data_IF_626133129636
#
_entry.id   IF_626133129636
#
_cell.length_a   1.000
_cell.length_b   1.000
_cell.length_c   1.000
_cell.angle_alpha   90.00
_cell.angle_beta   90.00
_cell.angle_gamma   90.00
#
_symmetry.space_group_name_H-M   'P 1'
#
loop_
_entity.id
_entity.type
_entity.pdbx_description
1 polymer ?
#
# COMPACT_ATOMS: atom_id res chain seq x y z
N UNK A 1 6.50 11.99 -0.80
CA UNK A 1 5.84 12.08 -2.89
C UNK A 1 7.00 11.78 -3.16
N UNK A 2 7.97 10.81 -2.56
CA UNK A 2 9.40 10.82 -3.74
C UNK A 2 9.40 8.81 -4.15
N UNK A 3 8.77 7.81 -3.28
CA UNK A 3 8.79 6.37 -3.16
C UNK A 3 8.13 6.09 -4.85
N UNK A 4 8.45 5.08 -5.11
CA UNK A 4 8.32 4.76 -6.27
C UNK A 4 7.32 5.61 -7.70
N UNK A 5 7.86 7.05 -7.29
CA UNK A 5 7.23 7.89 -8.40
C UNK A 5 6.65 8.42 -7.68
N UNK A 6 6.27 8.19 -6.56
CA UNK A 6 4.93 8.76 -5.49
C UNK A 6 3.90 8.48 -6.44
N UNK A 7 2.70 10.06 -5.78
CA UNK A 7 1.04 9.33 -5.77
C UNK A 7 0.41 8.72 -4.71
N UNK A 8 1.26 7.98 -3.70
CA UNK A 8 0.20 7.51 -2.86
C UNK A 8 -0.30 8.33 -1.76
N UNK A 9 -1.71 7.94 -1.62
CA UNK A 9 -2.24 8.26 -0.27
C UNK A 9 -2.27 7.16 0.89
N UNK A 10 -2.27 7.72 2.00
CA UNK A 10 -1.85 6.98 3.16
C UNK A 10 -3.62 6.73 3.31
N UNK A 11 -4.07 5.60 3.49
CA UNK A 11 -5.68 4.79 3.82
C UNK A 11 -5.06 4.16 5.42
N UNK A 12 -4.44 3.92 5.90
CA UNK A 12 -4.02 3.27 7.07
C UNK A 12 -2.89 3.25 7.83
N UNK A 13 -2.94 3.10 9.12
CA UNK A 13 -1.76 3.12 10.01
C UNK A 13 -2.25 2.47 11.31
N UNK A 14 -1.00 1.37 11.81
CA UNK A 14 -0.93 0.48 12.74
C UNK A 14 -0.22 1.09 13.85
N UNK A 15 -0.01 1.24 14.96
CA UNK A 15 1.12 1.08 16.31
C UNK A 15 1.59 -0.52 16.64
N UNK A 16 0.85 -1.19 16.41
CA UNK A 16 0.98 -2.58 16.88
C UNK A 16 0.18 -3.52 15.47
N UNK A 17 0.99 -4.85 15.52
CA UNK A 17 0.66 -6.28 14.28
C UNK A 17 -0.66 -6.73 14.17
N UNK A 18 -1.56 -5.97 15.64
CA UNK A 18 -3.12 -6.34 15.54
C UNK A 18 -3.31 -4.91 14.50
N UNK A 19 -4.33 -5.65 13.30
CA UNK A 19 -4.38 -5.05 12.19
C UNK A 19 -6.45 -4.79 12.02
N UNK A 20 -6.75 -5.92 12.70
CA UNK A 20 -8.54 -6.07 12.50
C UNK A 20 -9.21 -5.45 14.17
N UNK A 21 -8.63 -4.61 15.03
CA UNK A 21 -9.11 -3.99 16.06
C UNK A 21 -9.33 -2.63 15.33
N UNK A 22 -8.20 -2.15 14.33
CA UNK A 22 -7.79 -1.18 14.13
C UNK A 22 -9.14 -0.33 13.30
N UNK A 23 -10.01 1.09 14.23
CA UNK A 23 -11.06 1.90 13.65
C UNK A 23 -10.90 2.21 12.26
N UNK A 24 -12.03 2.47 11.51
CA UNK A 24 -12.01 3.37 10.50
C UNK A 24 -12.82 4.58 10.85
N UNK A 25 -12.58 5.74 10.12
CA UNK A 25 -13.26 6.71 10.27
C UNK A 25 -13.49 7.61 9.25
N UNK A 26 -14.29 8.90 9.23
CA UNK A 26 -13.82 10.01 7.81
C UNK A 26 -12.60 10.26 8.02
N UNK A 27 -11.77 10.76 9.19
CA UNK A 27 -10.71 11.56 8.64
C UNK A 27 -9.75 11.31 7.80
N UNK A 28 -8.55 12.10 7.67
CA UNK A 28 -7.41 12.13 6.73
C UNK A 28 -6.41 11.25 8.27
N UNK A 29 -6.05 9.99 7.21
CA UNK A 29 -5.00 9.27 8.45
C UNK A 29 -3.59 9.84 8.14
N UNK A 30 -3.06 10.61 9.31
CA UNK A 30 -1.20 11.24 9.56
C UNK A 30 -0.45 9.98 9.46
N UNK A 31 0.72 10.37 9.05
CA UNK A 31 1.88 9.48 9.10
C UNK A 31 2.39 9.26 10.82
N UNK A 32 2.03 9.81 11.52
CA UNK A 32 2.28 10.00 12.79
C UNK A 32 0.88 10.53 14.15
N UNK A 33 -0.27 10.09 13.06
CA UNK A 33 -1.35 10.40 14.79
C UNK A 33 -1.94 9.04 14.60
N UNK A 34 -3.05 8.89 15.29
CA UNK A 34 -3.56 7.37 15.73
C UNK A 34 -3.62 6.49 14.58
N UNK A 35 -3.58 5.26 15.18
CA UNK A 35 -4.25 4.18 14.66
C UNK A 35 -5.62 4.27 13.71
N UNK A 36 -6.15 4.11 12.60
CA UNK A 36 -7.05 4.61 11.97
C UNK A 36 -7.53 3.87 10.75
N UNK A 37 -8.13 3.48 10.11
CA UNK A 37 -8.09 3.15 8.81
C UNK A 37 -9.00 4.74 8.16
N UNK A 38 -8.84 5.13 6.59
CA UNK A 38 -9.67 6.34 6.05
C UNK A 38 -10.82 5.45 5.62
N UNK A 39 -12.06 5.63 5.42
CA UNK A 39 -13.01 5.30 5.46
C UNK A 39 -14.00 5.94 3.66
N UNK A 40 -13.24 7.42 4.32
CA UNK A 40 -13.59 8.43 2.93
C UNK A 40 -13.05 8.07 2.32
N UNK A 41 -12.03 7.31 1.75
CA UNK A 41 -11.22 6.92 -0.05
C UNK A 41 -11.80 5.24 0.16
N UNK A 42 -13.02 4.95 0.01
CA UNK A 42 -13.55 3.69 -0.17
C UNK A 42 -14.09 4.11 -1.63
N UNK A 43 -14.20 5.06 -2.18
CA UNK A 43 -14.69 5.37 -3.70
C UNK A 43 -12.95 5.70 -4.73
N UNK A 44 -12.32 5.63 -3.82
CA UNK A 44 -11.06 5.53 -4.35
C UNK A 44 -10.78 4.53 -5.56
N UNK A 45 -10.51 4.45 -6.96
CA UNK A 45 -9.77 3.59 -7.35
C UNK A 45 -8.25 3.43 -7.04
N UNK A 46 -7.85 2.03 -7.04
CA UNK A 46 -6.87 1.65 -6.60
C UNK A 46 -5.96 0.60 -7.40
N UNK A 47 -5.11 1.49 -7.96
CA UNK A 47 -4.00 0.13 -8.63
C UNK A 47 -3.31 -0.44 -8.23
N UNK A 48 -2.29 0.56 -7.14
CA UNK A 48 -1.18 0.14 -6.15
C UNK A 48 -1.64 0.23 -4.48
N UNK A 49 -1.20 -1.42 -3.77
CA UNK A 49 -1.24 -0.75 -2.63
C UNK A 49 -0.22 -1.13 -2.24
N UNK A 50 0.52 -0.36 -1.39
CA UNK A 50 1.43 -0.20 -0.72
C UNK A 50 1.72 -0.73 0.91
N UNK A 51 2.24 -1.44 1.63
CA UNK A 51 2.32 -1.73 2.92
C UNK A 51 4.20 -1.53 3.61
N UNK A 52 4.16 -0.68 4.19
CA UNK A 52 5.11 -0.50 4.86
C UNK A 52 5.24 -0.83 6.59
N UNK A 53 6.33 -1.39 7.21
CA UNK A 53 6.43 -1.67 8.51
C UNK A 53 8.12 -1.33 8.68
N UNK A 54 7.87 -0.83 10.65
CA UNK A 54 8.86 -0.28 10.75
C UNK A 54 8.82 -0.57 12.17
N UNK A 55 10.27 -1.18 13.17
CA UNK A 55 10.38 -0.88 14.70
C UNK A 55 9.72 -0.01 15.71
N UNK A 56 10.13 1.51 15.12
CA UNK A 56 9.40 2.17 15.23
C UNK A 56 8.47 3.39 14.72
N UNK A 57 8.20 4.51 15.21
CA UNK A 57 7.62 5.36 14.28
C UNK A 57 7.96 6.00 13.12
N UNK A 58 9.71 5.44 12.71
CA UNK A 58 10.19 6.37 12.10
C UNK A 58 10.19 5.89 10.70
N UNK A 59 9.62 6.32 9.55
CA UNK A 59 9.02 5.95 8.72
C UNK A 59 10.11 5.77 7.62
N UNK A 60 11.51 6.67 8.14
CA UNK A 60 12.83 6.25 7.42
C UNK A 60 13.56 5.14 7.44
N UNK A 61 13.26 4.02 8.47
CA UNK A 61 13.73 3.15 8.88
C UNK A 61 12.82 1.65 8.54
N UNK A 62 12.24 1.49 7.68
CA UNK A 62 11.74 0.32 7.04
C UNK A 62 12.14 -1.10 7.56
N UNK A 63 11.55 -1.78 8.27
CA UNK A 63 11.69 -3.56 8.40
C UNK A 63 11.56 -4.07 6.85
N UNK A 64 10.40 -3.85 6.40
CA UNK A 64 9.71 -4.68 5.37
C UNK A 64 8.94 -3.30 4.50
N UNK A 65 9.33 -3.37 3.13
CA UNK A 65 8.15 -2.16 2.51
C UNK A 65 7.59 -2.76 1.16
N UNK A 66 6.61 -3.25 0.24
CA UNK A 66 6.47 -3.64 -0.60
C UNK A 66 5.13 -2.92 -1.02
N UNK A 67 5.00 -3.23 -2.16
CA UNK A 67 3.62 -2.86 -3.17
C UNK A 67 3.22 -3.97 -3.96
N UNK A 68 1.64 -3.93 -4.10
CA UNK A 68 0.81 -4.91 -4.72
C UNK A 68 1.16 -4.08 -6.30
N UNK A 69 1.25 -4.29 -7.36
CA UNK A 69 0.62 -3.78 -8.37
C UNK A 69 -0.69 -4.76 -8.98
N UNK A 70 -1.84 -4.30 -8.96
CA UNK A 70 -3.34 -4.41 -9.58
C UNK A 70 -2.92 -4.77 -10.87
N UNK A 71 -3.53 -5.87 -11.27
CA UNK A 71 -4.09 -5.87 -13.10
C UNK A 71 -4.63 -5.24 -13.68
N UNK A 72 -6.24 -5.00 -12.63
CA UNK A 72 -6.84 -3.73 -13.22
C UNK A 72 -7.30 -2.67 -12.05
N UNK A 73 -7.78 -1.91 -12.25
CA UNK A 73 -7.84 -0.54 -10.93
C UNK A 73 -9.30 -1.05 -10.39
N UNK A 74 -9.42 -1.27 -9.16
CA UNK A 74 -10.78 -1.14 -8.45
C UNK A 74 -10.85 -0.34 -7.30
N UNK A 75 -11.91 -0.34 -6.92
CA UNK A 75 -12.42 0.70 -5.45
C UNK A 75 -11.46 0.02 -4.26
N UNK A 76 -11.41 1.13 -3.29
CA UNK A 76 -10.44 0.57 -2.29
C UNK A 76 -11.58 0.03 -1.28
N UNK A 77 -12.88 0.04 -1.39
CA UNK A 77 -14.10 -0.69 -0.19
C UNK A 77 -13.89 -2.24 -0.77
N UNK A 78 -13.61 -2.48 -2.19
CA UNK A 78 -13.08 -3.79 -2.84
C UNK A 78 -11.90 -4.30 -2.91
N UNK A 79 -11.24 -3.75 -1.67
CA UNK A 79 -9.97 -4.31 -1.47
C UNK A 79 -9.81 -6.02 -1.35
N UNK A 80 -10.21 -6.30 -0.63
CA UNK A 80 -10.27 -7.76 -0.44
C UNK A 80 -11.75 -8.62 -1.39
N UNK A 81 -10.98 -9.18 -2.16
CA UNK A 81 -12.00 -10.37 -3.39
C UNK A 81 -11.76 -11.54 -3.37
N UNK A 82 -12.96 -12.43 -3.45
CA UNK A 82 -12.92 -14.12 -3.82
C UNK A 82 -12.73 -14.71 -4.77
N UNK A 83 -12.14 -13.76 -5.57
CA UNK A 83 -12.19 -14.23 -7.24
C UNK A 83 -10.70 -13.55 -7.30
N UNK A 84 -10.62 -13.64 -9.12
CA UNK A 84 -9.36 -12.71 -9.67
C UNK A 84 -8.04 -13.22 -8.88
N UNK A 85 -7.72 -14.84 -9.06
CA UNK A 85 -6.51 -14.70 -8.04
C UNK A 85 -6.60 -15.43 -6.63
N UNK A 86 -7.62 -15.17 -5.68
CA UNK A 86 -7.97 -15.62 -4.77
C UNK A 86 -8.93 -16.78 -4.92
N UNK A 87 -9.00 -17.49 -3.91
CA UNK A 87 -10.07 -18.31 -4.38
C UNK A 87 -11.39 -18.40 -3.37
N UNK A 88 -12.60 -18.88 -3.35
CA UNK A 88 -13.77 -18.27 -3.21
C UNK A 88 -13.27 -18.67 -1.45
N UNK A 89 -12.95 -19.74 -1.15
CA UNK A 89 -12.37 -20.47 0.22
C UNK A 89 -11.03 -19.77 1.02
N UNK A 90 -10.14 -18.84 0.35
CA UNK A 90 -9.48 -18.18 0.75
C UNK A 90 -9.47 -16.60 0.23
N UNK A 91 -10.44 -15.55 0.66
CA UNK A 91 -10.28 -14.43 0.77
C UNK A 91 -9.52 -13.60 0.89
N UNK A 92 -9.01 -12.12 -0.28
CA UNK A 92 -7.70 -11.43 0.74
C UNK A 92 -7.45 -10.43 -0.72
N UNK A 93 -6.30 -9.67 -0.64
CA UNK A 93 -5.73 -9.19 -1.78
C UNK A 93 -5.34 -9.54 -3.01
N UNK A 94 -6.52 -9.93 -3.86
CA UNK A 94 -5.89 -11.07 -5.51
C UNK A 94 -5.73 -9.55 -6.66
N UNK A 95 -6.05 -10.34 -7.61
CA UNK A 95 -5.60 -9.42 -9.30
C UNK A 95 -4.24 -9.11 -9.25
N UNK A 96 -3.59 -9.25 -8.63
CA UNK A 96 -2.22 -8.58 -8.49
C UNK A 96 -1.26 -9.39 -9.68
N UNK A 97 -0.56 -8.28 -10.48
CA UNK A 97 -0.27 -8.35 -11.34
C UNK A 97 1.75 -8.78 -11.33
N UNK A 98 1.76 -8.18 -10.22
CA UNK A 98 3.30 -7.97 -9.69
C UNK A 98 3.66 -7.77 -8.38
N UNK A 99 4.25 -7.97 -6.92
CA UNK A 99 4.74 -7.48 -6.15
C UNK A 99 6.19 -6.87 -6.68
N UNK A 100 6.51 -5.67 -6.13
CA UNK A 100 7.82 -5.04 -5.74
C UNK A 100 8.08 -4.95 -4.71
N UNK A 101 9.69 -4.99 -4.43
CA UNK A 101 10.09 -4.81 -3.11
C UNK A 101 10.86 -3.64 -2.93
N UNK A 102 10.07 -2.16 -2.02
CA UNK A 102 10.08 -1.03 -2.01
C UNK A 102 11.40 -0.51 -1.38
N UNK A 103 12.41 -1.27 -0.71
CA UNK A 103 13.41 -1.04 0.06
C UNK A 103 14.53 -1.33 -1.34
N UNK A 104 14.15 -2.49 -2.11
CA UNK A 104 15.53 -2.25 -3.42
C UNK A 104 14.70 -1.98 -5.00
N UNK A 105 13.64 -1.16 -4.61
CA UNK A 105 12.96 -0.94 -5.37
C UNK A 105 12.51 -1.88 -6.86
N UNK A 106 12.91 -3.18 -6.97
CA UNK A 106 12.35 -4.69 -7.78
C UNK A 106 11.09 -5.04 -7.77
N UNK A 107 11.03 -5.69 -8.51
CA UNK A 107 10.15 -6.81 -8.87
C UNK A 107 10.61 -7.84 -7.97
N UNK A 108 9.96 -8.35 -6.99
CA UNK A 108 10.54 -9.58 -6.40
C UNK A 108 9.60 -11.13 -7.16
N UNK A 109 8.38 -10.64 -7.18
CA UNK A 109 7.41 -11.82 -8.15
C UNK A 109 6.11 -11.45 -9.22
N UNK A 110 6.24 -11.77 -10.09
CA UNK A 110 5.00 -11.76 -10.79
C UNK A 110 3.83 -12.98 -10.84
N UNK A 111 4.16 -14.18 -10.06
CA UNK A 111 3.84 -15.15 -10.05
C UNK A 111 2.94 -15.24 -8.64
N UNK A 112 2.67 -14.39 -8.02
CA UNK A 112 2.32 -14.29 -6.60
C UNK A 112 0.77 -13.27 -7.37
N UNK A 113 -0.31 -13.86 -7.31
CA UNK A 113 -1.82 -13.75 -7.56
C UNK A 113 -2.63 -13.31 -6.09
N UNK A 114 -2.51 -13.91 -4.68
CA UNK A 114 -3.27 -13.23 -3.60
C UNK A 114 -2.66 -13.50 -2.37
N UNK A 115 -2.58 -12.52 -1.53
CA UNK A 115 -2.73 -12.26 -0.08
C UNK A 115 -3.56 -12.54 0.42
N UNK A 116 -4.11 -13.90 1.43
CA UNK A 116 -4.93 -13.97 2.01
C UNK A 116 -5.33 -14.03 2.98
N UNK A 117 -6.32 -12.61 3.65
CA UNK A 117 -6.22 -11.84 4.28
C UNK A 117 -7.06 -13.00 5.70
N UNK A 118 -7.84 -13.45 5.62
CA UNK A 118 -8.28 -14.40 6.47
C UNK A 118 -9.27 -15.48 6.25
N UNK A 119 -9.72 -15.90 7.51
CA UNK A 119 -10.50 -17.02 6.61
C UNK A 119 -11.91 -16.94 6.25
N UNK A 120 -12.63 -17.58 5.40
CA UNK A 120 -13.83 -17.60 4.20
C UNK A 120 -14.40 -18.36 5.61
N UNK A 121 -15.84 -16.66 6.20
CA UNK A 121 -16.58 -16.65 6.34
C UNK A 121 -17.89 -16.80 5.04
N UNK A 122 -19.07 -16.93 5.76
CA UNK A 122 -20.16 -16.93 4.49
C UNK A 122 -20.33 -15.20 4.63
N UNK A 123 -20.48 -15.00 3.08
CA UNK A 123 -20.87 -13.34 3.32
C UNK A 123 -21.71 -13.08 4.14
N UNK A 124 -22.90 -13.93 4.29
CA UNK A 124 -24.09 -13.47 4.78
C UNK A 124 -23.76 -13.50 6.31
N UNK A 125 -22.43 -13.98 7.49
CA UNK A 125 -22.29 -13.76 8.34
C UNK A 125 -21.40 -12.30 8.19
N UNK A 126 -20.96 -11.80 7.49
CA UNK A 126 -20.49 -10.09 7.50
C UNK A 126 -18.88 -10.34 8.31
N UNK A 127 -18.20 -10.87 8.43
CA UNK A 127 -16.85 -11.30 9.44
C UNK A 127 -16.08 -10.79 8.31
N UNK A 128 -14.80 -10.72 9.06
CA UNK A 128 -13.14 -11.00 8.51
C UNK A 128 -13.36 -10.07 7.27
N UNK A 129 -13.20 -10.28 5.97
CA UNK A 129 -12.32 -9.87 4.99
C UNK A 129 -13.85 -8.55 4.24
N UNK A 130 -15.22 -9.24 4.67
CA UNK A 130 -16.23 -8.71 4.34
C UNK A 130 -16.29 -7.47 5.16
N UNK A 131 -16.53 -7.22 6.69
CA UNK A 131 -16.37 -6.25 7.01
C UNK A 131 -14.99 -5.53 6.92
N UNK A 132 -14.05 -5.82 6.88
CA UNK A 132 -13.00 -4.96 6.17
C UNK A 132 -13.48 -4.08 5.02
N UNK A 133 -13.98 -4.74 4.01
CA UNK A 133 -14.66 -4.06 2.91
C UNK A 133 -15.58 -2.85 3.28
N UNK A 134 -16.78 -3.38 4.01
CA UNK A 134 -17.34 -2.46 4.69
C UNK A 134 -16.91 -1.24 5.69
N UNK A 135 -15.97 -1.57 6.48
CA UNK A 135 -15.29 -0.59 7.05
C UNK A 135 -14.44 0.79 6.27
N UNK A 136 -14.16 0.31 4.89
CA UNK A 136 -13.53 0.77 4.14
C UNK A 136 -14.71 1.55 3.59
N UNK A 137 -16.08 1.37 3.22
CA UNK A 137 -16.58 1.98 2.95
C UNK A 137 -17.77 3.06 4.04
N UNK A 138 -17.37 2.76 5.23
CA UNK A 138 -18.26 3.07 6.07
C UNK A 138 -17.08 3.45 7.65
N UNK A 139 -17.37 4.54 8.90
CA UNK A 139 -16.78 4.12 9.88
C UNK A 139 -16.67 2.94 10.90
N UNK A 140 -15.85 2.25 11.47
CA UNK A 140 -15.93 1.06 11.84
C UNK A 140 -15.41 1.15 13.55
N UNK A 141 -15.90 1.95 14.78
CA UNK A 141 -15.76 2.18 15.80
C UNK A 141 -14.71 1.44 16.57
N UNK A 142 -14.94 0.08 15.73
CA UNK A 142 -13.93 -1.36 16.66
C UNK A 142 -12.68 -1.85 15.79
N UNK A 143 -13.60 -1.55 14.73
CA UNK A 143 -12.19 -2.42 13.72
C UNK A 143 -13.41 -3.68 13.10
N UNK A 144 -12.78 -4.44 11.87
CA UNK A 144 -13.49 -5.23 11.17
C UNK A 144 -13.40 -6.80 12.12
N UNK A 145 -13.63 -6.70 13.57
CA UNK A 145 -13.70 -8.38 14.03
C UNK A 145 -14.50 -8.51 14.48
N UNK A 146 -15.47 -7.24 14.68
CA UNK A 146 -16.65 -6.89 15.65
C UNK A 146 -18.12 -6.86 15.14
N UNK A 147 -18.89 -7.17 15.58
CA UNK A 147 -20.13 -6.73 15.09
C UNK A 147 -20.17 -5.16 15.33
N UNK A 148 -20.86 -4.72 15.07
CA UNK A 148 -21.14 -3.07 15.20
C UNK A 148 -22.67 -2.90 14.92
N UNK A 149 -23.29 -3.74 15.82
CA UNK A 149 -25.03 -3.68 16.00
C UNK A 149 -24.91 -3.20 17.50
N UNK A 150 -25.63 -2.16 17.61
CA UNK A 150 -25.73 -1.40 18.93
C UNK A 150 -25.86 -1.52 20.21
N UNK A 151 -26.46 -3.54 20.35
CA UNK A 151 -27.08 -4.06 21.40
C UNK A 151 -26.09 -4.86 22.10
N UNK A 152 -25.21 -5.21 21.71
CA UNK A 152 -23.83 -6.12 21.82
C UNK A 152 -22.96 -5.71 21.18
N UNK A 153 -21.79 -6.38 21.80
CA UNK A 153 -20.15 -6.34 20.95
C UNK A 153 -19.90 -8.05 21.24
N UNK A 154 -19.86 -8.37 20.58
CA UNK A 154 -18.96 -9.93 20.12
C UNK A 154 -18.15 -9.61 19.34
N UNK A 155 -16.42 -10.34 19.37
CA UNK A 155 -15.50 -10.14 18.34
C UNK A 155 -16.21 -11.52 17.96
N UNK A 156 -15.71 -11.83 16.12
CA UNK A 156 -15.79 -12.91 15.69
C UNK A 156 -15.10 -12.91 14.84
N UNK A 157 -13.86 -12.51 14.68
CA UNK A 157 -12.63 -12.74 14.29
C UNK A 157 -11.36 -12.62 14.99
N UNK A 158 -10.08 -13.18 14.47
CA UNK A 158 -9.13 -12.83 15.29
C UNK A 158 -7.79 -13.17 14.78
N UNK A 159 -8.32 -12.94 13.14
CA UNK A 159 -6.96 -12.73 12.24
C UNK A 159 -7.14 -11.80 11.00
N UNK A 160 -6.28 -11.40 10.24
CA UNK A 160 -6.23 -10.06 9.38
C UNK A 160 -4.93 -10.05 9.42
N UNK A 161 -4.06 -10.76 8.13
CA UNK A 161 -3.35 -10.55 7.91
C UNK A 161 -2.37 -9.82 6.38
N UNK A 162 -1.23 -9.23 5.87
CA UNK A 162 -1.24 -9.03 5.14
C UNK A 162 0.23 -9.21 4.23
N UNK A 163 0.55 -10.18 3.04
CA UNK A 163 1.66 -11.03 2.88
C UNK A 163 1.64 -10.91 1.54
N UNK A 164 3.34 -11.34 1.54
CA UNK A 164 3.73 -11.40 -0.01
C UNK A 164 4.54 -12.80 0.11
N UNK A 165 4.26 -13.30 -1.11
CA UNK A 165 5.15 -14.58 -1.20
C UNK A 165 6.07 -14.59 -2.94
N UNK A 166 7.11 -14.27 -2.60
CA UNK A 166 8.16 -14.45 -3.70
C UNK A 166 7.98 -15.92 -4.73
N UNK A 167 7.65 -17.14 -3.75
CA UNK A 167 7.98 -18.44 -4.64
C UNK A 167 6.70 -18.83 -4.87
N UNK A 168 5.51 -18.47 -3.72
CA UNK A 168 3.84 -19.45 -4.41
C UNK A 168 3.00 -17.90 -5.11
N UNK A 169 2.12 -18.99 -5.37
CA UNK A 169 1.42 -17.59 -6.24
C UNK A 169 0.04 -17.08 -4.95
N UNK A 170 -0.05 -17.96 -3.68
CA UNK A 170 -0.91 -17.26 -2.85
C UNK A 170 0.45 -17.24 -1.10
N UNK A 171 -0.21 -16.41 -0.04
CA UNK A 171 0.59 -15.95 1.19
C UNK A 171 -0.55 -15.86 2.20
N UNK A 172 -0.11 -15.55 3.28
CA UNK A 172 -1.42 -14.95 3.92
C UNK A 172 -1.27 -16.19 5.45
N UNK A 173 -2.68 -16.26 6.17
CA UNK A 173 -2.73 -16.94 7.52
C UNK A 173 -2.62 -18.81 7.22
N UNK A 174 -2.88 -18.92 5.95
CA UNK A 174 -2.97 -20.55 5.06
C UNK A 174 -1.15 -20.84 4.71
N UNK A 175 -0.46 -19.56 4.54
CA UNK A 175 0.70 -19.94 3.72
C UNK A 175 1.52 -19.49 3.90
N UNK A 176 2.95 -20.09 3.82
CA UNK A 176 4.42 -19.34 4.04
C UNK A 176 4.07 -17.80 3.01
N UNK A 177 5.42 -17.07 3.59
CA UNK A 177 5.26 -15.45 3.50
C UNK A 177 6.58 -14.86 3.51
N UNK A 178 7.04 -14.31 1.94
CA UNK A 178 8.14 -13.49 2.40
C UNK A 178 8.27 -12.57 3.66
N UNK A 179 6.80 -12.03 3.47
CA UNK A 179 6.97 -10.85 4.28
C UNK A 179 5.35 -11.11 4.74
N UNK A 180 5.31 -10.63 6.43
CA UNK A 180 3.36 -10.57 6.99
C UNK A 180 3.12 -9.17 7.48
N UNK A 181 2.60 -8.54 7.85
CA UNK A 181 1.80 -7.96 9.17
C UNK A 181 0.17 -8.16 9.27
N UNK A 182 0.41 -8.58 10.63
CA UNK A 182 -1.07 -9.21 10.81
C UNK A 182 -1.18 -10.10 11.58
N UNK A 183 -2.07 -10.41 12.51
CA UNK A 183 -2.27 -11.92 12.82
C UNK A 183 -3.24 -13.53 11.95
N UNK A 184 -2.87 -14.19 13.06
CA UNK A 184 -3.30 -15.51 12.52
C UNK A 184 -3.94 -16.39 13.86
N UNK A 185 -4.64 -16.64 13.94
CA UNK A 185 -5.13 -17.00 15.53
C UNK A 185 -5.13 -16.27 16.50
N UNK A 186 -5.14 -15.38 16.77
CA UNK A 186 -4.72 -14.35 17.78
C UNK A 186 -3.04 -14.46 17.86
N UNK A 187 -2.21 -14.68 16.85
CA UNK A 187 -0.63 -14.67 16.65
C UNK A 187 -0.81 -14.02 16.31
N UNK A 188 0.24 -12.44 16.82
CA UNK A 188 0.09 -11.14 15.73
C UNK A 188 1.76 -11.11 16.08
N UNK A 189 2.09 -10.58 14.01
CA UNK A 189 3.54 -10.26 14.56
C UNK A 189 3.85 -9.30 12.87
N UNK A 190 5.05 -8.64 13.02
CA UNK A 190 5.52 -8.17 11.73
C UNK A 190 6.54 -9.32 11.35
N UNK A 191 6.28 -9.60 10.56
CA UNK A 191 7.68 -11.05 9.84
C UNK A 191 8.23 -10.63 8.79
N UNK A 192 9.42 -11.09 8.56
CA UNK A 192 10.01 -10.54 6.96
C UNK A 192 11.48 -11.40 6.87
N UNK A 193 12.03 -11.18 5.58
CA UNK A 193 13.04 -11.91 5.35
C UNK A 193 13.91 -10.46 5.05
N UNK A 194 15.50 -10.66 4.33
CA UNK A 194 16.07 -9.24 3.85
C UNK A 194 15.59 -8.97 2.86
N UNK A 195 15.82 -7.31 2.72
CA UNK A 195 15.49 -6.97 1.40
C UNK A 195 16.03 -7.59 0.32
N UNK A 196 15.03 -7.58 -0.59
CA UNK A 196 15.56 -8.46 -2.07
C UNK A 196 15.38 -9.38 -1.82
N UNK A 197 14.44 -10.54 -0.88
CA UNK A 197 14.58 -11.70 0.03
C UNK A 197 14.09 -12.77 -1.09
N UNK A 198 14.51 -13.75 -1.08
CA UNK A 198 14.51 -14.76 -2.56
C UNK A 198 13.46 -15.94 -2.37
N UNK A 199 13.07 -15.72 -1.01
CA UNK A 199 12.57 -17.04 -0.26
C UNK A 199 11.02 -17.06 0.71
N UNK A 200 10.40 -17.42 1.23
CA UNK A 200 9.69 -17.49 2.24
C UNK A 200 10.12 -17.27 3.28
N UNK A 201 10.11 -16.56 4.62
CA UNK A 201 10.66 -16.58 5.51
C UNK A 201 9.55 -16.36 6.74
N UNK A 202 8.28 -16.41 6.49
CA UNK A 202 7.19 -16.13 7.22
C UNK A 202 6.49 -17.51 7.48
N UNK A 203 6.32 -18.21 8.50
CA UNK A 203 4.96 -19.49 8.34
C UNK A 203 4.00 -18.98 9.04
N UNK A 204 2.80 -19.58 9.06
CA UNK A 204 1.62 -19.22 9.92
C UNK A 204 1.91 -19.42 11.45
N UNK A 205 0.98 -18.68 11.97
CA UNK A 205 0.55 -18.20 13.35
C UNK A 205 1.97 -17.41 13.82
N UNK A 206 2.66 -16.76 12.97
CA UNK A 206 3.70 -16.08 13.20
C UNK A 206 5.28 -16.54 13.45
N UNK A 207 5.46 -17.82 12.40
CA UNK A 207 6.74 -18.98 12.81
C UNK A 207 7.69 -18.32 11.95
N UNK A 208 8.97 -18.18 12.52
CA UNK A 208 9.91 -17.69 11.63
C UNK A 208 10.47 -19.02 11.11
N UNK A 209 10.73 -18.89 9.88
CA UNK A 209 11.06 -20.34 8.85
C UNK A 209 12.72 -19.36 8.04
N UNK A 210 13.72 -19.94 8.34
CA UNK A 210 15.60 -19.85 7.57
C UNK A 210 15.53 -18.60 8.44
N UNK A 211 16.00 -17.61 7.61
CA UNK A 211 16.82 -16.07 7.99
C UNK A 211 15.72 -14.87 8.12
N UNK A 212 14.30 -15.23 8.43
CA UNK A 212 13.20 -14.58 8.50
C UNK A 212 13.48 -13.84 10.37
N UNK A 213 12.81 -12.91 10.21
CA UNK A 213 13.06 -11.88 11.38
C UNK A 213 11.47 -11.55 11.60
N UNK A 214 11.18 -12.02 12.95
CA UNK A 214 9.91 -11.92 13.78
C UNK A 214 9.92 -10.42 14.70
N UNK A 215 9.03 -9.79 14.81
CA UNK A 215 8.50 -9.11 15.62
C UNK A 215 7.09 -8.69 15.90
N UNK A 216 6.87 -8.75 17.55
CA UNK A 216 5.73 -8.33 18.10
C UNK A 216 4.80 -7.60 17.87
N UNK A 217 5.36 -6.61 17.81
CA UNK A 217 4.54 -5.27 18.15
C UNK A 217 5.60 -4.28 16.41
N UNK A 218 4.77 -4.00 15.59
CA UNK A 218 5.22 -3.49 14.61
C UNK A 218 4.20 -2.14 14.59
N UNK A 219 4.84 -1.26 14.10
CA UNK A 219 4.60 0.09 13.53
C UNK A 219 4.07 0.22 11.96
N UNK A 220 3.12 0.36 10.89
CA UNK A 220 2.47 -0.25 9.81
C UNK A 220 1.70 0.86 9.33
N UNK A 221 2.42 1.26 8.09
CA UNK A 221 1.47 1.83 7.51
C UNK A 221 0.90 1.69 6.10
N UNK A 222 -0.19 1.58 5.48
CA UNK A 222 -1.29 1.12 4.24
C UNK A 222 -1.04 2.30 3.71
N UNK A 223 -0.77 2.41 2.29
CA UNK A 223 -0.54 3.49 1.12
C UNK A 223 -1.42 2.86 -0.33
N UNK A 224 -2.75 4.04 -0.58
CA UNK A 224 -2.76 3.30 -1.91
C UNK A 224 -2.50 4.16 -3.01
N UNK A 225 -2.60 4.03 -4.36
CA UNK A 225 -2.24 4.60 -5.67
C UNK A 225 -3.58 4.63 -6.37
N UNK A 226 -4.00 5.45 -7.33
CA UNK A 226 -5.25 5.03 -8.29
C UNK A 226 -4.25 5.07 -9.70
N UNK A 227 -3.31 5.80 -9.54
CA UNK A 227 -2.09 6.17 -11.26
C UNK A 227 -0.59 6.24 -10.90
N UNK A 228 0.48 5.95 -11.38
CA UNK A 228 1.49 6.71 -11.15
C UNK A 228 1.95 7.60 -12.00
N UNK A 229 2.22 9.11 -11.24
CA UNK A 229 2.11 10.26 -11.77
C UNK A 229 3.16 10.24 -13.00
N UNK A 230 2.47 11.08 -13.78
CA UNK A 230 3.47 11.03 -15.29
C UNK A 230 3.97 12.69 -14.73
N UNK A 231 5.82 12.44 -14.85
CA UNK A 231 5.87 13.78 -15.11
C UNK A 231 5.27 14.55 -15.83
N UNK A 232 4.66 15.32 -16.05
CA UNK A 232 3.86 16.84 -16.78
C UNK A 232 5.03 17.55 -17.00
N UNK A 233 5.72 18.11 -15.58
CA UNK A 233 6.78 19.01 -16.25
C UNK A 233 7.90 18.68 -16.61
N UNK A 234 8.16 18.91 -17.89
CA UNK A 234 9.49 19.22 -18.83
C UNK A 234 9.57 20.51 -18.07
N UNK A 235 10.87 20.70 -17.82
CA UNK A 235 11.22 21.93 -17.05
C UNK A 235 11.57 22.91 -18.30
N UNK A 236 10.66 23.73 -18.20
CA UNK A 236 10.60 25.27 -19.02
C UNK A 236 11.20 26.28 -18.34
N UNK A 237 12.50 26.57 -18.37
CA UNK A 237 13.07 27.79 -17.80
C UNK A 237 13.24 28.71 -18.44
N UNK A 238 12.56 29.97 -18.55
CA UNK A 238 12.91 31.15 -19.90
C UNK A 238 13.54 32.42 -18.34
N UNK A 239 14.33 32.76 -19.59
CA UNK A 239 15.27 33.74 -18.80
C UNK A 239 15.62 35.17 -19.72
N UNK A 240 15.56 36.06 -19.33
CA UNK A 240 16.18 37.22 -19.73
C UNK A 240 17.42 37.23 -19.55
N UNK A 241 18.18 37.70 -20.95
CA UNK A 241 19.49 38.29 -20.10
C UNK A 241 19.72 39.79 -21.01
N UNK A 242 20.04 40.74 -20.29
CA UNK A 242 20.72 41.89 -20.79
C UNK A 242 22.03 41.54 -21.53
N UNK A 243 22.41 41.49 -22.74
CA UNK A 243 23.37 41.61 -23.31
C UNK A 243 24.62 42.85 -22.82
N UNK A 244 25.76 43.09 -23.33
CA UNK A 244 26.61 44.27 -22.77
C UNK A 244 26.22 45.03 -23.87
N UNK A 245 25.30 45.03 -25.10
CA UNK A 245 24.90 45.86 -26.03
C UNK A 245 23.74 46.68 -25.73
N UNK A 246 23.34 46.36 -24.26
CA UNK A 246 21.66 47.10 -23.92
C UNK A 246 20.82 46.02 -24.22
N UNK A 247 20.88 44.66 -25.14
CA UNK A 247 20.00 44.25 -26.17
C UNK A 247 19.39 43.09 -24.83
N UNK A 248 17.90 42.71 -24.77
CA UNK A 248 17.43 41.76 -23.99
C UNK A 248 17.17 40.53 -24.90
N UNK A 249 17.61 39.83 -24.71
CA UNK A 249 17.74 38.63 -24.96
C UNK A 249 16.87 37.28 -24.09
N UNK A 250 15.73 36.46 -24.79
CA UNK A 250 15.63 35.99 -24.46
C UNK A 250 15.41 34.16 -24.39
N UNK A 251 16.38 33.38 -23.24
CA UNK A 251 16.99 32.06 -23.41
C UNK A 251 15.56 30.92 -22.90
N UNK A 252 15.47 29.80 -23.56
CA UNK A 252 14.55 28.57 -23.39
C UNK A 252 15.14 27.68 -22.39
N UNK A 253 15.00 27.37 -21.76
CA UNK A 253 16.32 25.44 -21.66
C UNK A 253 15.12 24.75 -21.31
N UNK A 254 14.99 23.93 -22.99
CA UNK A 254 14.02 23.08 -22.89
C UNK A 254 14.74 21.01 -22.62
N UNK A 255 14.04 20.97 -22.14
CA UNK A 255 14.15 19.22 -21.32
C UNK A 255 15.63 18.72 -21.16
N UNK A 256 15.75 19.53 -19.72
CA UNK A 256 17.28 19.35 -19.29
C UNK A 256 18.32 19.59 -20.16
N UNK A 257 18.63 20.42 -21.27
CA UNK A 257 19.61 20.33 -21.80
C UNK A 257 20.20 21.40 -21.70
N UNK A 258 22.04 21.21 -20.79
CA UNK A 258 22.34 22.28 -20.51
C UNK A 258 22.89 23.34 -21.47
N UNK A 259 22.32 23.64 -22.78
CA UNK A 259 22.67 24.55 -23.60
C UNK A 259 21.18 25.38 -23.77
N UNK A 260 21.22 26.18 -23.25
CA UNK A 260 20.21 27.45 -24.01
C UNK A 260 20.33 27.97 -24.76
N UNK A 261 18.32 27.74 -25.67
CA UNK A 261 18.34 27.98 -26.94
C UNK A 261 17.77 29.64 -26.86
N UNK A 262 18.31 30.14 -27.97
CA UNK A 262 17.38 31.86 -28.43
C UNK A 262 16.40 31.71 -28.86
N UNK A 263 15.64 32.31 -28.05
CA UNK A 263 14.12 32.48 -28.66
C UNK A 263 14.09 33.84 -29.62
N UNK A 264 13.87 33.86 -30.85
CA UNK A 264 13.44 34.80 -32.00
C UNK A 264 12.39 34.93 -32.05
N UNK A 265 11.64 35.95 -31.40
CA UNK A 265 10.35 36.85 -31.29
C UNK A 265 10.18 37.23 -32.87
N UNK A 266 9.32 36.63 -34.30
CA UNK A 266 9.21 37.39 -34.83
C UNK A 266 7.63 38.02 -34.36
N UNK A 267 7.64 39.41 -34.63
CA UNK A 267 6.82 40.14 -34.69
C UNK A 267 6.21 39.81 -35.48
N UNK A 268 4.79 39.38 -35.36
CA UNK A 268 3.68 39.02 -36.05
C UNK A 268 2.90 40.42 -35.93
N UNK A 269 3.18 41.61 -36.78
CA UNK A 269 2.09 42.70 -36.75
C UNK A 269 1.08 42.54 -37.59
N UNK A 270 0.17 42.56 -36.89
CA UNK A 270 -1.56 42.71 -36.69
C UNK A 270 -1.58 43.88 -38.48
#
# INVERSE_FOLDING_TARGET
MITDGGGYMLFGRTNTSVTWTVPSSNDAVEPYGDPHWASHLGDAPILDLRIQMARTEDLSKPLAHWSFRLQTERLLKNLMIVDHGCAQATPGIGNIAYVKDLQTENIVTTKFRCSVFGSYHNPATGFGWTMMNSCLKKPCRRGFAFFDHDVFMFQTDHSGSFSYSVSGSISGIYQNSTAIVGCDKTKCCGCFGPAGGTDDYCGTECKKRRNGTIVKNVYSWFWVRSSIPKKVWKKCMDYKVTTSNGDTVRYKLLDGNPTPEKVNIRLVTA
#
